data_IF_767713557556
#
_entry.id   IF_767713557556
#
_cell.length_a   1.000
_cell.length_b   1.000
_cell.length_c   1.000
_cell.angle_alpha   90.00
_cell.angle_beta   90.00
_cell.angle_gamma   90.00
#
_symmetry.space_group_name_H-M   'P 1'
#
loop_
_entity.id
_entity.type
_entity.pdbx_description
1 polymer ?
#
# COMPACT_ATOMS: atom_id res chain seq x y z
N UNK A 1 32.19 -21.77 18.04
CA UNK A 1 32.89 -20.44 18.29
C UNK A 1 31.73 -19.19 18.18
N UNK A 2 30.89 -18.43 18.91
CA UNK A 2 30.35 -17.82 18.96
C UNK A 2 30.68 -16.71 17.67
N UNK A 3 29.66 -16.47 16.83
CA UNK A 3 29.45 -14.96 15.99
C UNK A 3 29.62 -14.35 16.79
N UNK A 4 30.78 -12.97 16.81
CA UNK A 4 30.75 -12.11 17.77
C UNK A 4 29.86 -11.01 16.12
N UNK A 5 28.63 -10.78 16.82
CA UNK A 5 27.69 -9.66 16.44
C UNK A 5 27.86 -8.12 17.02
N UNK A 6 28.45 -7.09 15.90
CA UNK A 6 28.58 -5.96 16.16
C UNK A 6 26.70 -5.06 16.45
N UNK A 7 26.48 -5.16 17.85
CA UNK A 7 25.72 -4.00 17.90
C UNK A 7 25.18 -2.12 17.25
N UNK A 8 26.66 -1.61 17.00
CA UNK A 8 26.86 -0.81 16.68
C UNK A 8 25.94 0.13 15.54
N UNK A 9 25.59 -0.81 14.71
CA UNK A 9 24.63 -0.59 13.01
C UNK A 9 23.11 -0.59 13.90
N UNK A 10 22.89 -0.88 15.15
CA UNK A 10 21.19 -1.35 15.45
C UNK A 10 20.30 0.08 14.89
N UNK A 11 19.51 0.09 14.04
CA UNK A 11 18.95 1.26 14.78
C UNK A 11 18.93 2.69 13.52
N UNK A 12 20.25 2.57 12.64
CA UNK A 12 20.75 3.63 11.94
C UNK A 12 19.92 4.17 10.83
N UNK A 13 19.51 3.66 9.91
CA UNK A 13 18.64 3.55 9.16
C UNK A 13 17.27 4.21 9.76
N UNK A 14 16.48 3.63 10.17
CA UNK A 14 15.39 4.15 10.73
C UNK A 14 15.39 5.16 11.45
N UNK A 15 16.19 5.78 12.07
CA UNK A 15 16.75 6.62 13.20
C UNK A 15 16.98 7.86 12.13
N UNK A 16 18.10 7.52 11.07
CA UNK A 16 18.20 8.12 9.91
C UNK A 16 17.09 9.31 9.33
N UNK A 17 16.25 8.09 8.41
CA UNK A 17 15.38 8.70 7.88
C UNK A 17 13.93 9.79 8.49
N UNK A 18 13.81 11.32 7.60
CA UNK A 18 13.20 12.20 8.60
C UNK A 18 11.62 11.18 8.41
N UNK A 19 10.74 11.83 9.79
CA UNK A 19 9.44 11.62 10.02
C UNK A 19 8.64 11.99 9.15
N UNK A 20 7.58 11.82 8.22
CA UNK A 20 6.83 12.13 7.75
C UNK A 20 5.43 12.39 8.57
N UNK A 21 4.88 13.43 8.49
CA UNK A 21 3.36 13.31 9.21
C UNK A 21 2.42 12.61 8.63
N UNK A 22 1.31 12.18 8.74
CA UNK A 22 0.66 11.43 8.44
C UNK A 22 -0.73 12.72 7.91
N UNK A 23 -0.60 12.55 6.48
CA UNK A 23 -1.85 13.38 5.68
C UNK A 23 -3.40 13.08 6.57
N UNK A 24 -4.29 14.10 6.72
CA UNK A 24 -5.61 13.97 6.94
C UNK A 24 -6.33 13.39 5.68
N UNK A 25 -7.13 12.03 6.02
CA UNK A 25 -7.76 11.36 5.03
C UNK A 25 -9.02 11.54 5.31
N UNK A 26 -9.97 11.96 3.98
CA UNK A 26 -12.00 11.32 4.84
C UNK A 26 -11.83 9.88 4.94
N UNK A 27 -12.92 9.74 5.84
CA UNK A 27 -12.86 8.36 6.51
C UNK A 27 -13.55 7.58 5.08
N UNK A 28 -12.96 6.48 5.14
CA UNK A 28 -13.14 5.47 3.68
C UNK A 28 -14.52 4.71 4.13
N UNK A 29 -15.39 4.28 3.59
CA UNK A 29 -16.55 3.50 3.49
C UNK A 29 -15.97 2.08 4.23
N UNK A 30 -16.59 1.45 4.48
CA UNK A 30 -16.20 -0.19 5.08
C UNK A 30 -17.24 -1.29 4.73
N UNK A 31 -17.14 -2.03 4.84
CA UNK A 31 -18.03 -3.23 4.54
C UNK A 31 -18.37 -3.39 2.83
N UNK A 32 -19.67 -3.41 2.76
CA UNK A 32 -20.21 -3.67 1.83
C UNK A 32 -20.23 -2.40 0.97
N UNK A 33 -20.63 -1.42 1.31
CA UNK A 33 -20.45 -0.26 0.75
C UNK A 33 -18.79 0.11 0.14
N UNK A 34 -17.81 -0.40 0.92
CA UNK A 34 -16.47 -0.70 0.11
C UNK A 34 -16.49 -1.61 -0.87
N UNK A 35 -16.95 -2.78 -1.10
CA UNK A 35 -17.11 -3.66 -2.10
C UNK A 35 -17.75 -3.81 -3.10
N UNK A 36 -19.28 -2.86 -2.76
CA UNK A 36 -19.55 -2.40 -4.01
C UNK A 36 -18.83 -0.85 -5.10
N UNK A 37 -17.92 -0.19 -4.29
CA UNK A 37 -17.21 0.62 -5.02
C UNK A 37 -16.19 -0.05 -5.77
N UNK A 38 -15.69 -0.69 -5.38
CA UNK A 38 -14.38 -1.51 -5.94
C UNK A 38 -14.87 -2.37 -7.14
N UNK A 39 -16.17 -2.87 -6.97
CA UNK A 39 -16.65 -3.54 -8.10
C UNK A 39 -17.24 -2.61 -9.24
N UNK A 40 -17.82 -1.38 -8.83
CA UNK A 40 -18.47 -0.90 -10.14
C UNK A 40 -17.17 -0.01 -10.67
N UNK A 41 -15.93 0.20 -9.57
CA UNK A 41 -14.99 0.91 -10.40
C UNK A 41 -14.08 -0.72 -11.56
N UNK A 42 -14.45 -1.65 -11.05
CA UNK A 42 -13.49 -2.29 -12.07
C UNK A 42 -14.86 -3.02 -13.20
N UNK A 43 -16.05 -2.99 -12.82
CA UNK A 43 -16.46 -2.86 -14.52
C UNK A 43 -16.30 -2.08 -15.17
N UNK A 44 -16.55 -0.87 -14.63
CA UNK A 44 -16.41 0.79 -15.56
C UNK A 44 -14.95 0.40 -16.74
N UNK A 45 -14.32 -0.15 -15.72
CA UNK A 45 -12.42 0.15 -16.75
C UNK A 45 -12.60 -1.52 -17.00
N UNK A 46 -13.72 -2.08 -17.47
CA UNK A 46 -13.37 -3.33 -18.35
C UNK A 46 -12.54 -4.45 -17.74
N UNK A 47 -12.58 -4.54 -16.33
CA UNK A 47 -11.24 -5.71 -15.63
C UNK A 47 -12.00 -6.86 -16.11
N UNK A 48 -12.97 -7.18 -15.87
CA UNK A 48 -13.66 -8.35 -16.35
C UNK A 48 -13.61 -8.79 -17.81
N UNK A 49 -13.86 -8.19 -18.47
CA UNK A 49 -13.22 -8.46 -19.88
C UNK A 49 -12.48 -8.44 -20.38
N UNK A 50 -10.90 -7.76 -19.98
CA UNK A 50 -9.72 -8.32 -20.20
C UNK A 50 -9.02 -9.61 -19.21
N UNK A 51 -10.00 -10.63 -18.43
CA UNK A 51 -9.90 -11.20 -17.94
C UNK A 51 -8.47 -10.75 -16.90
N UNK A 52 -8.61 -9.65 -16.22
CA UNK A 52 -7.64 -8.94 -15.03
C UNK A 52 -6.49 -8.78 -15.52
N UNK A 53 -6.43 -8.45 -17.07
CA UNK A 53 -4.86 -8.27 -17.64
C UNK A 53 -4.35 -7.04 -17.92
N UNK A 54 -4.86 -6.26 -16.92
CA UNK A 54 -4.76 -4.71 -17.10
C UNK A 54 -4.25 -3.73 -15.60
N UNK A 55 -3.31 -2.72 -15.89
CA UNK A 55 -2.52 -1.94 -15.28
C UNK A 55 -3.95 -1.38 -13.88
N UNK A 56 -4.36 -0.97 -12.88
CA UNK A 56 -5.20 -0.62 -11.78
C UNK A 56 -4.14 0.48 -11.16
N UNK A 57 -2.97 0.49 -11.24
CA UNK A 57 -2.23 1.91 -10.36
C UNK A 57 -1.34 2.44 -11.85
N UNK A 58 -2.02 3.68 -12.60
CA UNK A 58 -1.19 3.91 -13.87
C UNK A 58 -0.42 4.76 -13.35
N UNK A 59 -0.23 5.16 -12.20
CA UNK A 59 0.61 6.37 -11.94
C UNK A 59 2.19 5.48 -11.41
N UNK A 60 2.12 3.85 -10.92
CA UNK A 60 3.33 3.17 -10.26
C UNK A 60 4.02 2.71 -11.67
#
# INVERSE_FOLDING_TARGET
MAKQISLTKTGKVRNQTPKVPKQEKRRSRTGRARQRRVYEHRVEIGYFECNGKMKLNIKA
#
